data_IF_141433683728
#
_entry.id   IF_141433683728
#
_cell.length_a   1.000
_cell.length_b   1.000
_cell.length_c   1.000
_cell.angle_alpha   90.00
_cell.angle_beta   90.00
_cell.angle_gamma   90.00
#
_symmetry.space_group_name_H-M   'P 1'
#
loop_
_entity.id
_entity.type
_entity.pdbx_description
1 polymer ?
#
# COMPACT_ATOMS: atom_id res chain seq x y z
N UNK A 1 16.13 4.83 -6.56
CA UNK A 1 16.93 6.13 -6.95
C UNK A 1 15.67 6.98 -7.25
N UNK A 2 15.00 6.67 -8.51
CA UNK A 2 14.22 7.59 -8.89
C UNK A 2 12.87 7.99 -7.99
N UNK A 3 12.48 6.84 -7.15
CA UNK A 3 11.58 7.24 -6.10
C UNK A 3 11.74 8.39 -4.79
N UNK A 4 12.44 8.50 -4.49
CA UNK A 4 13.66 9.38 -3.52
C UNK A 4 13.43 10.23 -4.52
N UNK A 5 13.94 10.75 -5.92
CA UNK A 5 13.63 12.17 -6.51
C UNK A 5 12.61 12.63 -6.42
N UNK A 6 11.48 11.56 -6.55
CA UNK A 6 9.92 12.64 -6.71
C UNK A 6 8.97 11.98 -5.52
N UNK A 7 9.42 12.38 -4.58
CA UNK A 7 8.56 12.17 -2.74
C UNK A 7 7.30 12.24 -3.07
N UNK A 8 6.83 13.80 -3.58
CA UNK A 8 5.32 14.28 -3.74
C UNK A 8 4.49 13.09 -4.62
N UNK A 9 5.23 12.61 -5.68
CA UNK A 9 4.40 11.66 -6.51
C UNK A 9 3.94 10.91 -5.92
N UNK A 10 4.77 9.60 -5.39
CA UNK A 10 4.57 8.51 -4.53
C UNK A 10 3.66 8.74 -3.34
N UNK A 11 3.43 9.60 -2.62
CA UNK A 11 2.67 9.95 -2.01
C UNK A 11 1.07 10.37 -2.32
N UNK A 12 1.14 11.02 -3.40
CA UNK A 12 -0.38 11.46 -3.75
C UNK A 12 -0.91 10.09 -4.45
N UNK A 13 -0.07 8.86 -5.08
CA UNK A 13 -0.74 7.76 -5.66
C UNK A 13 -1.08 7.13 -4.60
N UNK A 14 -0.07 6.69 -3.50
CA UNK A 14 -0.65 6.04 -2.08
C UNK A 14 -1.61 6.56 -1.55
N UNK A 15 -1.38 8.10 -1.41
CA UNK A 15 -2.55 8.60 -0.29
C UNK A 15 -3.98 8.09 -1.00
N UNK A 16 -4.20 8.45 -1.75
CA UNK A 16 -5.52 7.42 -2.55
C UNK A 16 -5.72 6.35 -1.81
N UNK A 17 -5.21 5.11 -1.98
CA UNK A 17 -4.97 4.03 -1.60
C UNK A 17 -5.52 4.18 0.02
N UNK A 18 -5.43 4.98 1.02
CA UNK A 18 -5.49 4.96 2.23
C UNK A 18 -7.07 5.96 2.34
N UNK A 19 -6.89 7.11 1.96
CA UNK A 19 -7.96 8.10 2.08
C UNK A 19 -9.35 7.14 1.41
N UNK A 20 -9.20 6.37 0.64
CA UNK A 20 -10.28 5.69 -0.40
C UNK A 20 -10.55 4.65 0.46
N UNK A 21 -9.62 3.87 1.39
CA UNK A 21 -9.97 2.59 1.85
C UNK A 21 -9.68 1.47 0.44
N UNK A 22 -9.12 1.83 -0.74
CA UNK A 22 -8.79 1.00 -1.76
C UNK A 22 -10.18 0.78 -2.44
N UNK A 23 -11.04 1.48 -2.22
CA UNK A 23 -12.36 1.44 -3.07
C UNK A 23 -12.47 1.56 -4.45
N UNK A 24 -11.73 2.08 -4.68
CA UNK A 24 -11.37 2.90 -6.44
C UNK A 24 -10.23 2.32 -6.59
N UNK A 25 -9.72 0.91 -6.19
CA UNK A 25 -8.32 1.14 -6.47
C UNK A 25 -8.06 -1.19 -6.82
N UNK A 26 -9.17 -1.19 -6.04
CA UNK A 26 -9.58 -2.98 -6.12
C UNK A 26 -10.86 -3.85 -6.49
N UNK A 27 -10.97 -4.80 -6.93
CA UNK A 27 -12.52 -4.94 -7.02
C UNK A 27 -12.82 -5.17 -5.93
N UNK A 28 -14.39 -4.38 -6.36
CA UNK A 28 -15.08 -4.56 -4.94
C UNK A 28 -15.42 -5.82 -4.04
N UNK A 29 -15.09 -7.01 -4.86
CA UNK A 29 -15.17 -8.14 -3.84
C UNK A 29 -13.75 -8.44 -2.73
N UNK A 30 -12.97 -7.76 -3.54
CA UNK A 30 -11.58 -7.55 -2.86
C UNK A 30 -11.93 -6.99 -1.75
N UNK A 31 -12.23 -5.27 -1.94
CA UNK A 31 -12.47 -4.23 -0.65
C UNK A 31 -13.02 -4.92 -0.04
N UNK A 32 -14.12 -5.61 -0.09
CA UNK A 32 -15.36 -5.90 0.72
C UNK A 32 -14.62 -7.11 1.87
N UNK A 33 -13.47 -7.93 1.54
CA UNK A 33 -12.47 -8.58 2.21
C UNK A 33 -11.79 -8.05 2.98
N UNK A 34 -10.88 -6.85 2.12
CA UNK A 34 -10.14 -6.02 3.10
C UNK A 34 -10.98 -5.53 4.21
N UNK A 35 -12.18 -4.73 4.04
CA UNK A 35 -12.82 -4.45 4.60
C UNK A 35 -13.16 -5.02 6.20
N UNK A 36 -13.44 -6.38 5.68
CA UNK A 36 -13.91 -7.33 7.05
C UNK A 36 -12.58 -7.72 8.26
N UNK A 37 -11.47 -7.59 7.42
CA UNK A 37 -10.81 -7.34 8.11
C UNK A 37 -9.82 -6.30 8.79
N UNK A 38 -10.36 -5.01 8.32
CA UNK A 38 -10.13 -3.46 8.74
C UNK A 38 -10.69 -3.52 9.83
N UNK A 39 -12.03 -4.13 10.36
CA UNK A 39 -13.13 -4.04 10.98
C UNK A 39 -12.70 -5.11 11.99
N UNK A 40 -11.91 -6.06 11.49
CA UNK A 40 -11.71 -6.73 12.62
C UNK A 40 -10.51 -6.98 13.22
N UNK A 41 -9.22 -6.81 12.70
CA UNK A 41 -7.74 -6.63 12.99
C UNK A 41 -7.35 -5.34 13.31
N UNK A 42 -8.21 -4.47 12.83
CA UNK A 42 -8.00 -2.52 12.68
C UNK A 42 -7.06 -2.53 11.56
N UNK A 43 -6.65 -1.62 11.74
CA UNK A 43 -5.78 0.13 10.18
C UNK A 43 -4.70 -0.98 9.50
N UNK A 44 -3.85 -1.72 10.90
CA UNK A 44 -2.97 -2.42 10.36
C UNK A 44 -3.22 -2.98 9.14
N UNK A 45 -4.34 -3.62 8.56
CA UNK A 45 -4.53 -4.36 7.39
C UNK A 45 -4.28 -3.00 6.13
N UNK A 46 -4.61 -2.45 6.36
CA UNK A 46 -4.49 -1.27 5.18
C UNK A 46 -2.94 -0.88 4.65
N UNK A 47 -2.34 -1.29 5.77
CA UNK A 47 -0.47 -1.73 5.19
C UNK A 47 -0.32 -2.55 5.11
N UNK A 48 -1.20 -4.11 5.28
CA UNK A 48 -0.66 -5.00 4.64
C UNK A 48 -1.05 -5.07 2.92
N UNK A 49 -1.92 -4.89 2.95
CA UNK A 49 -2.43 -4.65 1.39
C UNK A 49 -1.64 -3.70 0.58
N UNK A 50 -1.31 -2.40 0.54
CA UNK A 50 -0.23 -1.96 0.49
C UNK A 50 0.98 -2.15 0.10
N UNK A 51 1.74 -3.10 1.07
CA UNK A 51 2.93 -3.61 1.08
C UNK A 51 2.97 -4.96 -0.19
N UNK A 52 1.42 -5.52 0.01
CA UNK A 52 1.37 -6.53 -1.09
C UNK A 52 1.27 -6.65 -2.33
N UNK A 53 0.81 -5.29 -2.45
CA UNK A 53 0.50 -4.31 -4.18
C UNK A 53 2.24 -4.50 -4.15
N UNK A 54 3.06 -3.50 -3.72
CA UNK A 54 4.59 -3.17 -3.90
C UNK A 54 4.88 -4.17 -3.98
N UNK A 55 5.48 -5.36 -2.92
CA UNK A 55 6.13 -6.73 -2.88
C UNK A 55 5.29 -7.21 -4.39
N UNK A 56 4.86 -7.56 -4.69
CA UNK A 56 4.04 -8.73 -5.66
C UNK A 56 5.09 -8.21 -7.01
N UNK A 57 4.52 -6.84 -7.01
CA UNK A 57 5.26 -6.21 -8.08
C UNK A 57 6.66 -5.70 -8.55
N UNK A 58 7.13 -5.91 -7.26
CA UNK A 58 8.64 -5.59 -6.90
C UNK A 58 9.90 -5.31 -7.78
N UNK A 59 9.86 -6.70 -8.61
CA UNK A 59 10.50 -6.70 -10.02
C UNK A 59 10.16 -6.18 -11.13
N UNK A 60 9.07 -5.45 -11.46
CA UNK A 60 8.86 -4.53 -12.66
C UNK A 60 9.23 -3.13 -11.84
N UNK A 61 9.13 -2.72 -10.69
CA UNK A 61 9.14 -1.45 -10.21
C UNK A 61 10.87 -1.63 -9.52
N UNK A 62 11.55 -2.47 -9.88
CA UNK A 62 13.49 -2.29 -9.57
C UNK A 62 13.81 -2.21 -11.41
N UNK A 63 13.12 -3.03 -12.19
CA UNK A 63 13.18 -2.61 -13.93
C UNK A 63 12.97 -1.59 -14.26
N UNK A 64 12.09 -0.53 -13.99
CA UNK A 64 11.81 0.71 -14.22
C UNK A 64 13.00 1.50 -14.41
N UNK A 65 12.89 2.37 -15.44
CA UNK A 65 14.00 3.03 -16.10
C UNK A 65 13.89 4.75 -16.34
N UNK A 66 12.73 4.82 -16.13
CA UNK A 66 12.07 6.54 -15.85
C UNK A 66 11.04 6.55 -15.15
N UNK A 67 10.69 7.41 -14.66
CA UNK A 67 9.28 7.93 -14.02
C UNK A 67 7.88 7.68 -14.70
N UNK A 68 8.21 7.98 -15.91
CA UNK A 68 6.73 7.01 -16.35
C UNK A 68 6.87 5.42 -16.38
N UNK A 69 8.19 4.96 -16.38
CA UNK A 69 7.66 3.47 -16.09
C UNK A 69 7.41 2.87 -14.77
N UNK A 70 7.74 3.38 -14.07
CA UNK A 70 7.45 3.47 -12.53
C UNK A 70 5.83 3.75 -12.29
N UNK A 71 4.80 5.19 -12.70
CA UNK A 71 3.98 5.17 -12.62
C UNK A 71 2.70 4.42 -13.59
N UNK A 72 3.64 3.56 -14.65
CA UNK A 72 3.07 2.82 -15.44
C UNK A 72 2.72 1.03 -14.59
N UNK A 73 3.64 1.06 -13.68
CA UNK A 73 3.95 0.04 -12.87
C UNK A 73 2.70 0.16 -11.77
N UNK A 74 2.88 1.62 -11.41
CA UNK A 74 1.82 1.40 -10.07
C UNK A 74 0.09 1.73 -10.60
N UNK A 75 -0.02 2.09 -12.29
CA UNK A 75 -1.39 1.32 -13.02
C UNK A 75 -2.04 0.08 -12.83
N UNK A 76 -0.33 -0.80 -13.25
CA UNK A 76 -0.45 -1.87 -13.44
C UNK A 76 -1.12 -2.86 -11.91
N UNK A 77 -0.32 -2.30 -11.17
CA UNK A 77 -0.47 -2.77 -9.28
C UNK A 77 -2.01 -2.99 -9.20
N UNK A 78 -2.36 -2.30 -9.74
CA UNK A 78 -4.06 -2.35 -8.99
C UNK A 78 -5.00 -2.67 -10.50
N UNK A 79 -4.54 -3.35 -11.33
CA UNK A 79 -5.39 -3.42 -12.53
C UNK A 79 -4.51 -5.04 -12.96
N UNK A 80 -5.03 -6.02 -12.28
CA UNK A 80 -4.28 -7.04 -13.45
C UNK A 80 -4.98 -8.81 -12.54
N UNK A 81 -4.46 -9.37 -12.94
CA UNK A 81 -5.59 -11.06 -12.49
C UNK A 81 -5.24 -11.38 -10.76
N UNK A 82 -3.83 -10.23 -10.31
CA UNK A 82 -3.69 -10.96 -9.29
C UNK A 82 -4.94 -9.91 -7.80
N UNK A 83 -5.16 -8.60 -8.36
CA UNK A 83 -6.09 -7.72 -7.55
C UNK A 83 -7.52 -8.79 -8.25
N UNK A 84 -7.93 -9.05 -9.41
CA UNK A 84 -9.11 -10.07 -9.25
C UNK A 84 -9.38 -11.17 -8.98
N UNK A 85 -8.11 -11.88 -8.39
CA UNK A 85 -8.66 -13.44 -7.69
C UNK A 85 -8.39 -13.05 -6.44
N UNK A 86 -9.63 -12.47 -5.23
CA UNK A 86 -9.60 -11.75 -4.24
C UNK A 86 -9.23 -13.12 -3.19
N UNK A 87 -9.55 -14.42 -3.61
CA UNK A 87 -9.05 -15.65 -2.43
C UNK A 87 -7.74 -15.37 -2.24
N UNK A 88 -6.81 -15.63 -3.43
CA UNK A 88 -5.59 -15.76 -3.41
C UNK A 88 -4.91 -14.53 -3.21
N UNK A 89 -5.35 -13.06 -3.21
CA UNK A 89 -4.94 -11.72 -3.03
C UNK A 89 -5.36 -11.84 -1.50
N UNK A 90 -6.22 -12.12 -0.72
CA UNK A 90 -6.60 -12.05 0.40
C UNK A 90 -5.46 -12.98 1.26
N UNK A 91 -4.79 -13.93 0.78
CA UNK A 91 -3.80 -14.70 1.84
C UNK A 91 -2.76 -14.56 1.24
N UNK A 92 -2.26 -13.52 0.19
CA UNK A 92 -1.30 -13.01 0.31
C UNK A 92 -0.68 -11.73 1.36
N UNK A 93 -1.99 -10.76 1.64
CA UNK A 93 -1.95 -10.14 2.89
C UNK A 93 -1.60 -10.22 3.61
N UNK A 94 -2.00 -11.53 4.21
CA UNK A 94 -1.28 -12.18 5.83
C UNK A 94 0.00 -12.85 5.47
N UNK A 95 0.20 -13.13 4.29
CA UNK A 95 1.75 -14.23 3.97
C UNK A 95 3.29 -13.47 3.31
N UNK A 96 2.70 -12.56 2.94
CA UNK A 96 3.72 -11.93 1.93
C UNK A 96 4.87 -10.77 2.61
N UNK A 97 3.94 -9.63 3.36
CA UNK A 97 4.39 -8.71 4.27
C UNK A 97 4.76 -9.10 5.56
N UNK A 98 5.00 -10.72 5.14
CA UNK A 98 5.24 -11.10 7.08
C UNK A 98 5.26 -10.75 8.58
N UNK A 99 5.52 -10.40 9.33
CA UNK A 99 5.34 -9.96 10.98
C UNK A 99 5.33 -8.62 10.59
N UNK A 100 3.62 -7.76 10.62
CA UNK A 100 3.92 -6.15 10.45
C UNK A 100 2.73 -6.04 12.05
N UNK A 101 4.41 -5.84 13.32
CA UNK A 101 3.06 -5.91 14.52
C UNK A 101 2.83 -4.63 14.45
N UNK A 102 1.58 -4.41 15.35
CA UNK A 102 1.11 -3.17 16.12
C UNK A 102 1.91 -2.15 16.92
N UNK A 103 2.85 -2.62 17.21
CA UNK A 103 3.80 -2.00 17.72
C UNK A 103 5.02 -1.30 17.47
N UNK A 104 4.77 -1.60 16.02
CA UNK A 104 5.50 -1.02 14.82
C UNK A 104 5.19 0.29 13.84
N UNK A 105 3.91 0.11 14.04
CA UNK A 105 3.19 0.70 13.30
C UNK A 105 2.76 2.22 14.26
N UNK A 106 2.67 1.97 15.70
CA UNK A 106 2.29 2.81 16.69
C UNK A 106 3.66 3.77 16.73
N UNK A 107 5.03 2.59 16.62
CA UNK A 107 6.30 3.46 16.61
C UNK A 107 6.42 4.42 15.46
N UNK A 108 6.03 4.06 14.52
CA UNK A 108 6.47 5.55 13.30
C UNK A 108 4.89 6.34 13.13
N UNK A 109 4.18 5.80 13.71
CA UNK A 109 3.01 6.69 13.98
C UNK A 109 3.24 8.01 14.97
N UNK A 110 3.71 7.41 15.94
CA UNK A 110 4.32 8.17 16.89
C UNK A 110 5.49 9.24 16.30
N UNK A 111 6.59 8.81 15.81
CA UNK A 111 7.61 9.62 15.25
C UNK A 111 6.82 10.46 14.38
N UNK A 112 5.98 9.87 13.31
CA UNK A 112 5.76 11.30 12.31
C UNK A 112 5.05 12.03 12.81
N UNK A 113 4.21 11.93 13.81
CA UNK A 113 3.50 12.89 14.03
C UNK A 113 4.48 13.88 15.22
N UNK A 114 5.26 13.73 15.58
CA UNK A 114 6.19 14.95 16.38
C UNK A 114 6.89 15.35 15.55
N UNK A 115 7.64 14.89 14.16
CA UNK A 115 7.43 15.66 13.07
C UNK A 115 7.23 16.53 12.82
N UNK A 116 5.69 16.49 12.36
CA UNK A 116 4.94 17.49 11.77
C UNK A 116 4.88 18.50 13.14
N UNK A 117 4.54 18.62 14.43
CA UNK A 117 4.37 19.35 15.40
C UNK A 117 5.54 20.31 15.35
N UNK A 118 6.81 19.19 15.20
CA UNK A 118 8.35 20.44 15.30
C UNK A 118 8.26 21.40 13.98
N UNK A 119 7.94 20.85 12.67
CA UNK A 119 7.52 21.83 11.56
C UNK A 119 6.64 22.66 11.51
N UNK A 120 5.73 22.36 12.38
CA UNK A 120 4.60 23.83 12.67
C UNK A 120 5.11 24.84 13.14
N UNK A 121 6.12 24.68 14.49
CA UNK A 121 6.55 25.51 15.40
C UNK A 121 7.61 26.33 14.93
#
# INVERSE_FOLDING_TARGET
QLMAQYPGIWTLVVSRWFICLYIDILPIETVLRVWDCLFYEGSKVLFRVALTLVLHHHMEILRARSLPDVCMCFKEITSGAFTLDCHTFMQKIFSEPGSLSMTTIEKLREKYRQQILEESQ
#
